data_IF_664394699053
#
_entry.id   IF_664394699053
#
_cell.length_a   1.000
_cell.length_b   1.000
_cell.length_c   1.000
_cell.angle_alpha   90.00
_cell.angle_beta   90.00
_cell.angle_gamma   90.00
#
_symmetry.space_group_name_H-M   'P 1'
#
loop_
_entity.id
_entity.type
_entity.pdbx_description
1 polymer ?
#
# COMPACT_ATOMS: atom_id res chain seq x y z
N UNK A 1 14.91 -6.42 21.03
CA UNK A 1 15.66 -7.78 20.70
C UNK A 1 14.88 -8.72 19.61
N UNK A 2 13.45 -8.93 19.32
CA UNK A 2 13.31 -9.33 18.21
C UNK A 2 13.03 -8.91 16.63
N UNK A 3 13.43 -7.69 16.28
CA UNK A 3 13.67 -7.23 15.26
C UNK A 3 14.27 -7.61 14.24
N UNK A 4 15.56 -7.98 14.99
CA UNK A 4 17.02 -8.08 14.33
C UNK A 4 16.61 -9.53 13.50
N UNK A 5 15.93 -10.76 13.67
CA UNK A 5 15.29 -12.00 13.65
C UNK A 5 14.72 -12.03 12.45
N UNK A 6 13.93 -10.85 11.96
CA UNK A 6 12.75 -10.90 10.70
C UNK A 6 13.52 -10.34 9.72
N UNK A 7 14.23 -8.99 9.55
CA UNK A 7 14.88 -8.67 9.29
C UNK A 7 15.86 -9.74 8.25
N UNK A 8 16.79 -10.60 9.01
CA UNK A 8 17.68 -11.09 8.83
C UNK A 8 16.97 -12.65 8.03
N UNK A 9 15.83 -12.87 8.40
CA UNK A 9 14.65 -13.88 8.13
C UNK A 9 14.56 -13.49 6.43
N UNK A 10 14.12 -12.45 6.66
CA UNK A 10 13.69 -12.10 5.35
C UNK A 10 15.08 -11.75 3.84
N UNK A 11 16.19 -11.09 4.23
CA UNK A 11 17.22 -11.21 3.72
C UNK A 11 17.36 -12.77 3.32
N UNK A 12 17.72 -13.47 4.36
CA UNK A 12 17.87 -14.90 4.41
C UNK A 12 17.10 -15.55 2.72
N UNK A 13 15.84 -15.37 3.10
CA UNK A 13 14.62 -15.98 2.42
C UNK A 13 14.74 -15.17 1.23
N UNK A 14 15.08 -14.43 1.07
CA UNK A 14 15.63 -13.22 -0.42
C UNK A 14 16.63 -14.00 -1.13
N UNK A 15 17.70 -14.50 -0.37
CA UNK A 15 19.20 -14.61 -0.93
C UNK A 15 19.00 -15.88 -1.30
N UNK A 16 18.42 -16.73 -0.66
CA UNK A 16 17.65 -18.29 -0.86
C UNK A 16 17.47 -18.24 -2.16
N UNK A 17 15.75 -18.00 -2.22
CA UNK A 17 15.08 -17.53 -3.65
C UNK A 17 16.21 -17.02 -4.62
N UNK A 18 17.04 -16.42 -4.49
CA UNK A 18 17.90 -16.00 -5.68
C UNK A 18 18.76 -17.22 -6.20
N UNK A 19 19.76 -17.59 -4.91
CA UNK A 19 20.24 -18.91 -5.76
C UNK A 19 19.13 -19.85 -6.14
N UNK A 20 17.96 -20.03 -6.04
CA UNK A 20 17.46 -21.39 -6.65
C UNK A 20 17.15 -21.08 -7.78
N UNK A 21 16.74 -19.22 -8.26
CA UNK A 21 16.63 -18.48 -9.44
C UNK A 21 17.71 -18.39 -10.46
N UNK A 22 18.59 -18.43 -9.74
CA UNK A 22 19.65 -18.84 -10.43
C UNK A 22 20.50 -20.40 -11.76
N UNK A 23 19.27 -21.25 -11.24
CA UNK A 23 19.43 -22.85 -12.14
C UNK A 23 18.72 -22.81 -13.14
N UNK A 24 17.77 -21.20 -13.52
CA UNK A 24 16.83 -21.48 -14.89
C UNK A 24 17.39 -21.00 -16.27
N UNK A 25 17.15 -21.47 -16.96
CA UNK A 25 17.40 -21.14 -18.28
C UNK A 25 17.00 -19.70 -18.52
N UNK A 26 17.96 -18.75 -19.83
CA UNK A 26 17.67 -17.41 -19.93
C UNK A 26 16.08 -17.10 -20.47
N UNK A 27 15.23 -17.12 -20.12
CA UNK A 27 13.84 -16.84 -20.87
C UNK A 27 13.06 -15.47 -19.80
N UNK A 28 13.77 -14.55 -19.66
CA UNK A 28 13.52 -13.29 -18.65
C UNK A 28 11.91 -13.17 -18.75
N UNK A 29 11.18 -13.07 -19.41
CA UNK A 29 9.65 -13.11 -18.70
C UNK A 29 9.21 -14.08 -17.81
N UNK A 30 9.66 -15.41 -18.28
CA UNK A 30 8.90 -16.39 -17.35
C UNK A 30 9.83 -16.48 -16.23
N UNK A 31 10.87 -15.81 -16.13
CA UNK A 31 12.04 -16.47 -14.90
C UNK A 31 11.33 -15.26 -13.85
N UNK A 32 11.32 -14.23 -14.23
CA UNK A 32 10.47 -12.82 -13.44
C UNK A 32 8.79 -13.47 -12.98
N UNK A 33 8.12 -13.52 -14.20
CA UNK A 33 6.53 -14.15 -13.69
C UNK A 33 6.99 -15.40 -12.68
N UNK A 34 7.74 -16.64 -13.14
CA UNK A 34 7.65 -17.77 -12.20
C UNK A 34 8.44 -17.42 -10.52
N UNK A 35 9.15 -16.44 -10.03
CA UNK A 35 9.91 -15.92 -9.05
C UNK A 35 8.24 -14.83 -8.48
N UNK A 36 8.04 -13.89 -9.36
CA UNK A 36 6.78 -12.74 -8.63
C UNK A 36 5.54 -13.92 -8.13
N UNK A 37 5.39 -15.14 -8.97
CA UNK A 37 4.13 -16.06 -8.52
C UNK A 37 4.59 -16.85 -7.30
N UNK A 38 6.07 -17.00 -7.51
CA UNK A 38 6.40 -18.28 -6.21
C UNK A 38 6.56 -17.10 -4.70
N UNK A 39 6.86 -15.66 -5.10
CA UNK A 39 7.34 -15.27 -3.65
C UNK A 39 6.10 -14.15 -3.91
N UNK A 40 4.98 -13.71 -4.18
CA UNK A 40 4.00 -13.15 -4.25
C UNK A 40 2.66 -14.22 -4.26
N UNK A 41 2.41 -15.38 -4.40
CA UNK A 41 1.73 -16.13 -5.05
C UNK A 41 1.46 -17.08 -3.65
N UNK A 42 2.30 -16.72 -2.46
CA UNK A 42 2.60 -16.51 -0.81
C UNK A 42 2.15 -15.32 -0.35
N UNK A 43 0.41 -15.18 -0.32
CA UNK A 43 0.33 -13.98 0.35
C UNK A 43 0.77 -13.75 2.14
N UNK A 44 1.50 -14.74 2.55
CA UNK A 44 2.67 -14.56 3.83
C UNK A 44 3.34 -13.33 3.80
N UNK A 45 4.46 -13.97 2.73
CA UNK A 45 5.77 -13.35 2.11
C UNK A 45 5.41 -11.44 1.84
N UNK A 46 4.33 -11.88 0.75
CA UNK A 46 3.74 -10.44 0.79
C UNK A 46 3.37 -9.47 1.91
N UNK A 47 2.92 -10.21 3.21
CA UNK A 47 2.12 -8.96 3.79
C UNK A 47 3.27 -8.85 4.67
N UNK A 48 4.36 -9.76 4.83
CA UNK A 48 5.73 -9.36 5.55
C UNK A 48 6.89 -8.30 5.15
N UNK A 49 6.59 -8.37 3.55
CA UNK A 49 7.61 -7.44 2.74
C UNK A 49 6.51 -5.86 3.16
N UNK A 50 5.10 -6.26 2.82
CA UNK A 50 3.82 -5.15 3.11
C UNK A 50 4.56 -4.11 5.00
N UNK A 51 4.38 -5.18 5.84
CA UNK A 51 4.99 -4.98 7.06
C UNK A 51 6.08 -4.33 7.40
N UNK A 52 6.80 -4.93 6.90
CA UNK A 52 8.26 -4.31 6.91
C UNK A 52 8.44 -3.03 6.43
N UNK A 53 7.82 -2.47 4.67
CA UNK A 53 7.80 -1.56 3.95
C UNK A 53 7.10 -0.35 4.91
N UNK A 54 5.74 -0.51 5.44
CA UNK A 54 5.26 0.28 6.60
C UNK A 54 6.25 0.96 8.16
N UNK A 55 6.78 -0.23 8.32
CA UNK A 55 7.52 0.05 9.72
C UNK A 55 8.77 1.03 9.21
N UNK A 56 9.60 0.77 8.04
CA UNK A 56 10.62 1.18 7.30
C UNK A 56 9.96 2.68 7.47
N UNK A 57 9.09 3.51 6.43
CA UNK A 57 8.20 4.48 6.49
C UNK A 57 7.51 5.28 7.45
N UNK A 58 7.34 4.38 8.62
CA UNK A 58 6.80 5.02 10.46
C UNK A 58 5.21 5.30 9.39
N UNK A 59 4.46 4.04 9.38
CA UNK A 59 3.40 4.17 8.58
C UNK A 59 2.65 2.98 9.75
N UNK A 60 1.92 3.17 10.25
CA UNK A 60 0.91 1.89 11.13
C UNK A 60 0.80 0.79 10.36
N UNK A 61 1.21 -0.65 10.45
CA UNK A 61 1.25 -1.60 9.29
C UNK A 61 -0.27 -2.40 8.98
N UNK A 62 -1.20 -2.17 9.93
CA UNK A 62 -2.60 -2.65 9.49
C UNK A 62 -2.95 -1.56 9.08
N UNK A 63 -2.82 -0.10 9.06
CA UNK A 63 -2.92 0.77 8.00
C UNK A 63 -2.94 0.66 6.95
N UNK A 64 -1.79 0.55 6.45
CA UNK A 64 -0.97 0.14 5.08
C UNK A 64 -1.64 -1.22 4.84
N UNK A 65 -1.67 -1.79 5.16
CA UNK A 65 -2.01 -3.31 4.71
C UNK A 65 -3.84 -3.24 4.43
N UNK A 66 -4.48 -2.64 4.75
CA UNK A 66 -5.41 -2.67 4.62
C UNK A 66 -5.98 -1.68 3.49
N UNK A 67 -5.17 -0.43 3.41
CA UNK A 67 -4.94 0.27 2.28
C UNK A 67 -4.99 -0.71 0.71
N UNK A 68 -3.49 -1.32 1.12
CA UNK A 68 -3.10 -2.29 -0.43
C UNK A 68 -4.25 -3.74 -0.40
N UNK A 69 -4.81 -3.92 0.55
CA UNK A 69 -6.19 -4.67 -0.01
C UNK A 69 -7.19 -4.38 -0.57
N UNK A 70 -7.50 -3.01 0.03
CA UNK A 70 -8.91 -2.20 -0.30
C UNK A 70 -8.32 -2.08 -1.78
N UNK A 71 -7.15 -1.88 -2.16
CA UNK A 71 -7.08 -1.68 -3.49
C UNK A 71 -7.04 -2.88 -4.88
N UNK A 72 -6.54 -3.71 -4.23
CA UNK A 72 -6.08 -4.81 -5.39
C UNK A 72 -6.82 -6.30 -4.44
N UNK A 73 -7.24 -6.19 -3.26
CA UNK A 73 -6.99 -7.63 -2.61
C UNK A 73 -5.42 -8.23 -2.52
N UNK A 74 -4.63 -7.43 -2.53
CA UNK A 74 -3.81 -8.11 -2.73
C UNK A 74 -2.76 -8.61 -4.12
N UNK A 75 -3.41 -8.19 -4.76
CA UNK A 75 -3.17 -8.85 -5.99
C UNK A 75 -2.57 -7.89 -7.17
N UNK A 76 -1.38 -8.33 -7.21
CA UNK A 76 -0.31 -7.91 -8.14
C UNK A 76 -0.29 -7.17 -9.44
N UNK A 77 -1.44 -8.20 -10.18
CA UNK A 77 -1.81 -8.41 -11.50
C UNK A 77 -2.86 -7.68 -11.49
N UNK A 78 -3.48 -6.75 -10.41
CA UNK A 78 -4.93 -6.14 -10.90
C UNK A 78 -4.50 -4.80 -11.62
N UNK A 79 -5.96 -5.29 -12.71
CA UNK A 79 -6.14 -3.44 -13.11
C UNK A 79 -7.37 -3.47 -12.92
N UNK A 80 -7.73 -1.78 -12.58
CA UNK A 80 -9.56 -1.60 -12.13
C UNK A 80 -9.64 -0.92 -13.72
N UNK A 81 -11.41 -0.85 -13.83
CA UNK A 81 -12.38 -0.51 -15.16
C UNK A 81 -11.33 0.81 -15.87
N UNK A 82 -10.93 1.67 -14.88
CA UNK A 82 -10.05 2.85 -15.12
C UNK A 82 -8.92 2.79 -15.42
N UNK A 83 -8.48 1.59 -15.44
CA UNK A 83 -6.84 1.58 -16.05
C UNK A 83 -5.75 1.73 -14.87
N UNK A 84 -6.46 1.85 -13.45
CA UNK A 84 -5.13 1.58 -12.31
C UNK A 84 -4.72 0.33 -12.41
N UNK A 85 -3.48 0.10 -11.83
CA UNK A 85 -2.50 -1.14 -12.13
C UNK A 85 -1.94 -1.19 -10.83
N UNK A 86 -1.46 -2.91 -10.87
CA UNK A 86 -1.40 -3.58 -9.74
C UNK A 86 -1.45 -3.54 -7.88
N UNK A 87 -0.61 -4.17 -6.90
CA UNK A 87 -0.98 -4.02 -5.96
C UNK A 87 -1.58 -2.86 -5.13
N UNK A 88 -1.04 -1.52 -5.68
CA UNK A 88 -1.31 -0.62 -4.86
C UNK A 88 -2.04 0.04 -5.87
N UNK A 89 -2.40 -0.16 -7.11
CA UNK A 89 -3.83 0.42 -8.35
C UNK A 89 -3.09 1.88 -8.27
N UNK A 90 -1.77 2.46 -8.60
CA UNK A 90 -1.51 3.31 -9.28
C UNK A 90 -2.34 3.95 -10.56
N UNK A 91 -2.57 4.93 -10.66
CA UNK A 91 -2.93 5.05 -12.03
C UNK A 91 -1.95 5.27 -13.11
N UNK A 92 -1.75 5.14 -14.51
CA UNK A 92 -0.47 5.34 -15.49
C UNK A 92 0.18 6.81 -15.51
N UNK A 93 -0.67 7.98 -15.42
CA UNK A 93 -0.02 9.18 -15.42
C UNK A 93 0.37 9.14 -13.91
N UNK A 94 0.04 8.32 -12.77
CA UNK A 94 0.93 9.05 -11.29
C UNK A 94 1.87 7.87 -11.41
N UNK A 95 1.79 6.84 -11.79
CA UNK A 95 2.73 5.98 -11.58
C UNK A 95 4.26 6.98 -12.85
N UNK A 96 3.96 7.30 -13.82
CA UNK A 96 4.87 8.32 -14.29
C UNK A 96 5.68 9.15 -13.61
N UNK A 97 4.68 9.88 -13.22
CA UNK A 97 5.24 11.56 -12.23
C UNK A 97 6.08 10.53 -11.42
N UNK A 98 6.15 10.09 -10.38
CA UNK A 98 6.65 9.55 -9.29
C UNK A 98 7.47 8.35 -9.79
N UNK A 99 8.24 8.22 -11.33
CA UNK A 99 9.26 7.19 -11.64
C UNK A 99 9.18 6.14 -11.02
N UNK A 100 7.75 5.57 -11.07
CA UNK A 100 7.32 4.14 -10.92
C UNK A 100 7.05 3.11 -12.51
N UNK A 101 8.10 2.36 -12.49
CA UNK A 101 8.70 1.63 -13.85
C UNK A 101 7.65 0.30 -14.15
N UNK A 102 7.40 -0.40 -13.07
CA UNK A 102 6.63 -0.94 -12.89
C UNK A 102 5.63 -1.15 -12.00
N UNK A 103 4.11 -0.87 -12.03
CA UNK A 103 3.02 -1.26 -11.57
C UNK A 103 2.24 -2.21 -10.68
N UNK A 104 3.51 -3.15 -11.68
CA UNK A 104 2.79 -4.42 -11.13
C UNK A 104 3.66 -5.70 -10.81
N UNK A 105 5.25 -4.38 -10.48
CA UNK A 105 5.71 -5.02 -9.71
C UNK A 105 5.47 -4.85 -8.09
N UNK A 106 5.49 -5.73 -6.95
CA UNK A 106 5.22 -5.19 -5.63
C UNK A 106 6.29 -4.91 -5.40
N UNK A 107 7.50 -5.14 -5.38
CA UNK A 107 8.84 -4.72 -5.06
C UNK A 107 9.29 -3.08 -5.35
N UNK A 108 8.84 -2.52 -6.82
CA UNK A 108 8.47 -1.51 -6.96
C UNK A 108 7.39 -0.51 -6.25
N UNK A 109 6.17 -1.01 -6.23
CA UNK A 109 4.88 -0.86 -6.28
C UNK A 109 4.40 -0.11 -4.35
N UNK A 110 4.57 -1.38 -3.84
CA UNK A 110 4.66 -1.38 -2.51
C UNK A 110 5.83 0.03 -1.60
N UNK A 111 6.70 0.09 -1.84
CA UNK A 111 7.85 1.45 -1.32
C UNK A 111 6.91 2.43 -2.02
N UNK A 112 6.60 2.73 -3.40
CA UNK A 112 6.43 3.89 -3.83
C UNK A 112 4.97 4.14 -3.26
N UNK A 113 3.85 3.71 -3.17
CA UNK A 113 2.59 3.86 -2.16
C UNK A 113 2.87 3.86 -0.88
N UNK A 114 3.79 3.51 -0.22
CA UNK A 114 4.48 4.20 1.75
C UNK A 114 4.33 5.47 0.70
N UNK A 115 5.47 5.53 0.44
CA UNK A 115 6.10 7.06 -0.13
C UNK A 115 5.08 8.26 -0.42
N UNK A 116 4.37 7.49 -1.17
CA UNK A 116 3.00 8.51 -1.48
C UNK A 116 2.42 8.84 -0.61
N UNK A 117 1.83 7.74 0.16
CA UNK A 117 1.16 8.11 1.51
C UNK A 117 1.35 8.92 2.30
N UNK A 118 2.78 8.75 2.80
CA UNK A 118 3.92 9.63 3.76
C UNK A 118 3.85 10.80 3.23
N UNK A 119 3.85 11.14 1.56
CA UNK A 119 4.03 13.06 1.15
C UNK A 119 2.37 13.28 1.58
N UNK A 120 1.46 12.34 0.96
CA UNK A 120 0.06 13.20 1.02
C UNK A 120 -0.52 13.15 2.65
N UNK A 121 0.32 12.16 3.75
CA UNK A 121 0.08 12.94 5.03
C UNK A 121 0.84 13.62 5.36
N UNK A 122 1.82 14.38 4.92
CA UNK A 122 2.47 15.65 5.47
C UNK A 122 1.82 16.84 4.89
N UNK A 123 1.21 16.14 3.53
CA UNK A 123 0.75 17.51 2.85
C UNK A 123 -0.42 18.03 3.96
N UNK A 124 -1.16 16.89 3.85
CA UNK A 124 -2.99 17.08 4.65
C UNK A 124 -2.46 17.10 6.35
N UNK A 125 -1.73 16.72 7.23
CA UNK A 125 -1.18 16.52 8.35
C UNK A 125 -2.08 15.51 9.36
N UNK A 126 -2.44 14.35 8.28
CA UNK A 126 -3.54 13.50 8.89
C UNK A 126 -3.49 11.95 7.88
N UNK A 127 -3.53 10.72 8.29
CA UNK A 127 -3.10 9.69 7.75
C UNK A 127 -4.13 9.48 7.66
N UNK A 128 -5.61 9.30 7.67
CA UNK A 128 -7.23 9.39 7.05
C UNK A 128 -7.26 10.63 5.75
N UNK A 129 -6.46 11.86 6.07
CA UNK A 129 -6.85 12.41 4.95
C UNK A 129 -5.60 12.00 3.97
N UNK A 130 -4.46 11.72 4.09
CA UNK A 130 -3.89 10.73 3.18
C UNK A 130 -4.36 10.23 2.60
N UNK A 131 -5.04 8.81 3.36
CA UNK A 131 -6.22 7.53 2.59
C UNK A 131 -7.03 8.38 1.65
N UNK A 132 -7.65 9.89 2.29
CA UNK A 132 -8.72 10.12 0.91
C UNK A 132 -7.91 10.44 0.12
N UNK A 133 -6.86 11.13 -0.08
CA UNK A 133 -6.03 11.63 -1.37
C UNK A 133 -5.45 10.44 -1.90
N UNK A 134 -4.98 9.18 -1.48
CA UNK A 134 -4.47 8.77 -2.40
C UNK A 134 -5.56 8.30 -3.10
N UNK A 135 -6.67 7.79 -2.78
CA UNK A 135 -8.44 7.32 -3.37
C UNK A 135 -8.77 8.13 -4.66
N UNK A 136 -8.77 9.79 -3.92
CA UNK A 136 -9.49 10.62 -4.48
C UNK A 136 -8.87 11.86 -5.08
N UNK A 137 -7.62 11.64 -5.32
CA UNK A 137 -6.48 12.63 -5.64
C UNK A 137 -6.41 13.79 -4.53
N UNK A 138 -5.60 14.38 -4.52
CA UNK A 138 -5.20 15.50 -4.04
C UNK A 138 -6.07 16.78 -3.74
N UNK A 139 -5.98 16.96 -4.96
CA UNK A 139 -7.05 18.47 -5.45
C UNK A 139 -8.11 17.82 -5.13
N UNK A 140 -9.23 17.51 -4.89
CA UNK A 140 -10.55 16.84 -4.45
C UNK A 140 -10.37 16.75 -3.19
N UNK A 141 -9.48 16.38 -2.30
CA UNK A 141 -9.65 16.71 -0.98
C UNK A 141 -9.79 17.86 -0.59
N UNK A 142 -8.28 18.50 -1.30
CA UNK A 142 -8.12 19.98 -1.01
C UNK A 142 -9.80 21.10 -1.28
N UNK A 143 -10.38 20.73 -2.52
CA UNK A 143 -11.62 21.49 -2.66
C UNK A 143 -12.57 20.55 -1.47
N UNK A 144 -12.56 19.53 -1.14
CA UNK A 144 -13.51 19.26 0.04
C UNK A 144 -13.22 19.96 1.04
N UNK A 145 -12.00 20.10 1.58
CA UNK A 145 -11.46 20.81 3.02
C UNK A 145 -11.74 22.36 2.66
N UNK A 146 -11.80 22.94 1.90
CA UNK A 146 -12.02 24.45 1.62
C UNK A 146 -13.57 24.55 1.32
N UNK A 147 -14.44 23.32 1.14
CA UNK A 147 -15.85 23.62 1.49
C UNK A 147 -16.13 24.02 -0.26
N UNK A 148 -15.59 23.72 -1.06
CA UNK A 148 -15.79 24.04 -2.79
C UNK A 148 -16.61 22.65 -3.48
N UNK A 149 -16.49 21.64 -2.51
CA UNK A 149 -17.03 19.81 -3.45
C UNK A 149 -17.58 19.00 -1.87
N UNK A 150 -18.24 18.40 -2.13
CA UNK A 150 -18.09 17.27 -1.18
C UNK A 150 -17.04 16.43 -1.66
N UNK A 151 -16.82 15.53 -0.70
CA UNK A 151 -16.11 14.11 -0.73
C UNK A 151 -16.77 13.51 -1.29
N UNK A 152 -16.25 12.30 -2.59
CA UNK A 152 -16.98 11.19 -3.00
C UNK A 152 -17.93 10.32 -2.18
N UNK A 153 -19.05 10.04 -1.96
CA UNK A 153 -18.90 8.73 -0.59
C UNK A 153 -18.45 7.23 -1.15
N UNK A 154 -17.55 6.99 -2.27
CA UNK A 154 -16.82 6.20 -2.66
C UNK A 154 -15.44 6.41 -1.63
N UNK A 155 -14.67 7.71 -1.87
CA UNK A 155 -14.07 7.80 -1.06
C UNK A 155 -14.17 8.08 0.21
N UNK A 156 -15.40 8.29 0.97
CA UNK A 156 -15.58 8.01 2.46
C UNK A 156 -16.05 6.63 3.11
N UNK A 157 -16.18 6.08 2.08
CA UNK A 157 -16.23 4.64 2.59
C UNK A 157 -14.81 4.09 2.51
N UNK A 158 -13.79 4.11 1.67
CA UNK A 158 -12.69 4.08 1.45
C UNK A 158 -12.09 4.26 2.73
N UNK A 159 -12.03 5.62 3.38
CA UNK A 159 -11.47 6.00 4.65
C UNK A 159 -11.91 5.03 5.89
N UNK A 160 -13.34 5.44 5.57
CA UNK A 160 -13.95 4.43 6.65
C UNK A 160 -13.56 2.80 6.72
N UNK A 161 -13.77 2.30 5.82
CA UNK A 161 -12.69 0.71 6.00
C UNK A 161 -11.41 0.01 6.40
N UNK A 162 -10.59 1.39 5.69
CA UNK A 162 -8.52 1.81 5.92
C UNK A 162 -9.16 1.88 7.39
N UNK A 163 -9.86 3.02 8.25
CA UNK A 163 -9.36 3.62 9.35
C UNK A 163 -10.43 3.10 10.49
N UNK A 164 -11.68 2.26 10.22
CA UNK A 164 -12.51 2.63 11.26
C UNK A 164 -13.34 3.97 11.80
N UNK A 165 -12.98 5.06 10.88
CA UNK A 165 -13.41 6.58 10.98
C UNK A 165 -13.67 7.54 10.21
N UNK A 166 -14.85 8.25 10.11
CA UNK A 166 -14.88 8.81 9.41
C UNK A 166 -14.05 9.63 8.85
N UNK A 167 -14.22 10.31 7.19
CA UNK A 167 -13.35 11.22 6.74
C UNK A 167 -13.54 12.40 7.40
N UNK A 168 -14.87 12.82 7.84
CA UNK A 168 -15.27 14.27 8.68
C UNK A 168 -14.69 14.45 10.00
N UNK A 169 -14.26 12.77 10.89
CA UNK A 169 -13.44 12.45 11.82
C UNK A 169 -11.78 12.94 11.61
N UNK A 170 -11.54 12.17 10.54
CA UNK A 170 -10.06 12.73 10.56
C UNK A 170 -9.66 13.98 10.21
N UNK A 171 -11.04 15.19 9.46
CA UNK A 171 -10.89 16.41 9.56
C UNK A 171 -10.28 17.03 10.45
N UNK A 172 -11.33 17.03 11.69
CA UNK A 172 -11.58 17.30 13.15
C UNK A 172 -10.10 16.88 13.73
N UNK A 173 -9.92 15.97 13.96
CA UNK A 173 -9.23 15.12 14.82
C UNK A 173 -7.55 14.77 14.37
N UNK A 174 -7.33 15.20 13.47
CA UNK A 174 -6.22 14.87 12.54
C UNK A 174 -5.07 12.83 13.13
N UNK A 175 -3.98 13.00 13.48
CA UNK A 175 -3.56 12.16 13.49
C UNK A 175 -3.44 11.58 15.31
N UNK A 176 -4.08 12.45 16.25
CA UNK A 176 -4.52 12.29 17.31
C UNK A 176 -4.54 10.57 17.72
N UNK A 177 -5.31 10.01 16.49
CA UNK A 177 -6.99 9.38 17.00
C UNK A 177 -5.93 7.70 16.30
N UNK A 178 -5.33 7.98 15.22
CA UNK A 178 -4.37 7.40 14.18
C UNK A 178 -3.99 5.51 14.79
N UNK A 179 -3.76 5.82 16.31
CA UNK A 179 -3.45 4.61 17.18
C UNK A 179 -4.28 3.73 18.13
N UNK A 180 -5.32 4.23 18.10
CA UNK A 180 -6.74 3.47 18.67
C UNK A 180 -6.78 1.75 17.86
N UNK A 181 -6.20 1.36 18.29
CA UNK A 181 -5.88 -0.27 18.51
C UNK A 181 -7.13 -0.46 18.74
N UNK A 182 -7.67 -1.72 16.92
CA UNK A 182 -8.98 -2.56 17.15
C UNK A 182 -8.35 -3.82 17.90
N UNK A 183 -8.28 -3.43 19.41
CA UNK A 183 -8.59 -4.27 20.08
C UNK A 183 -9.82 -5.53 19.82
N UNK A 184 -10.46 -6.06 18.80
CA UNK A 184 -10.73 -6.98 19.10
C UNK A 184 -10.87 -8.37 17.91
N UNK A 185 -10.55 -9.28 17.90
CA UNK A 185 -10.62 -10.96 17.67
C UNK A 185 -10.64 -10.90 15.94
N UNK A 186 -9.54 -10.78 15.17
CA UNK A 186 -9.70 -11.27 13.73
C UNK A 186 -9.79 -12.99 13.78
N UNK A 187 -11.48 -13.15 13.88
CA UNK A 187 -11.43 -14.40 13.14
C UNK A 187 -11.38 -14.72 11.08
N UNK A 188 -10.24 -14.60 10.88
CA UNK A 188 -10.39 -15.17 9.52
C UNK A 188 -9.35 -16.21 8.95
#
# INVERSE_FOLDING_TARGET
MALEGATANLIRNNLRATREAEGLPPLLGTLQDTWLKTFYGDKQRLRDFIAHTADARGLPIDFFLRLLQQESGLDHRAVSRTGAQGVAQFMPATATERGLVDPFDPFEAIPKAAEYLCEQRAVFGSLGLAAAAYNAGPQRVRNWLAGRSALPQETRAYVAKITGRSADDWRQGGDRFAVAEPGARNDW
#
